data_IF_149220969445
#
_entry.id   IF_149220969445
#
_cell.length_a   1.000
_cell.length_b   1.000
_cell.length_c   1.000
_cell.angle_alpha   90.00
_cell.angle_beta   90.00
_cell.angle_gamma   90.00
#
_symmetry.space_group_name_H-M   'P 1'
#
loop_
_entity.id
_entity.type
_entity.pdbx_description
1 polymer ?
#
# COMPACT_ATOMS: atom_id res chain seq x y z
N UNK A 1 -19.01 -18.60 -0.39
CA UNK A 1 -19.34 -17.30 0.50
C UNK A 1 -18.41 -16.96 1.30
N UNK A 2 -18.15 -15.77 0.98
CA UNK A 2 -16.96 -15.03 1.31
C UNK A 2 -17.28 -13.92 3.11
N UNK A 3 -16.32 -14.53 3.90
CA UNK A 3 -16.34 -14.46 5.14
C UNK A 3 -15.15 -13.58 5.52
N UNK A 4 -15.60 -11.91 5.66
CA UNK A 4 -14.84 -11.03 6.32
C UNK A 4 -14.25 -10.98 7.50
N UNK A 5 -13.55 -11.21 8.46
CA UNK A 5 -13.07 -11.65 9.79
C UNK A 5 -12.93 -9.89 10.08
N UNK A 6 -12.90 -9.03 11.01
CA UNK A 6 -12.52 -7.63 10.99
C UNK A 6 -11.16 -7.42 11.29
N UNK A 7 -10.77 -8.93 11.58
CA UNK A 7 -9.08 -8.76 11.50
C UNK A 7 -7.88 -8.97 10.26
N UNK A 8 -8.86 -9.41 9.29
CA UNK A 8 -8.79 -9.56 8.29
C UNK A 8 -8.62 -7.93 7.06
N UNK A 9 -10.48 -7.86 7.65
CA UNK A 9 -10.05 -6.43 6.63
C UNK A 9 -8.82 -5.35 7.32
N UNK A 10 -8.38 -5.43 9.03
CA UNK A 10 -7.83 -4.40 9.09
C UNK A 10 -6.29 -5.16 8.60
N UNK A 11 -5.89 -6.09 8.82
CA UNK A 11 -4.68 -6.45 7.58
C UNK A 11 -4.63 -6.24 6.35
N UNK A 12 -5.73 -6.63 5.66
CA UNK A 12 -5.68 -6.11 4.44
C UNK A 12 -5.48 -4.37 4.21
N UNK A 13 -6.17 -3.61 5.10
CA UNK A 13 -6.03 -2.30 4.67
C UNK A 13 -4.68 -2.06 5.05
N UNK A 14 -3.71 -2.47 5.96
CA UNK A 14 -2.30 -2.12 6.16
C UNK A 14 -1.30 -2.55 5.13
N UNK A 15 -1.57 -3.82 4.63
CA UNK A 15 -1.05 -4.20 3.91
C UNK A 15 -0.84 -3.12 2.25
N UNK A 16 -2.20 -2.91 1.95
CA UNK A 16 -2.66 -2.25 1.07
C UNK A 16 -1.65 -0.55 1.22
N UNK A 17 -2.26 -0.28 2.41
CA UNK A 17 -1.51 1.05 2.99
C UNK A 17 0.42 1.12 2.56
N UNK A 18 0.56 0.24 3.15
CA UNK A 18 2.13 -0.21 2.89
C UNK A 18 2.41 -0.21 1.46
N UNK A 19 1.56 -0.80 1.05
CA UNK A 19 2.31 -0.70 -0.60
C UNK A 19 1.75 0.53 -1.01
N UNK A 20 1.02 1.07 -0.89
CA UNK A 20 0.73 2.73 -1.74
C UNK A 20 1.75 3.21 -1.20
N UNK A 21 2.08 3.78 0.25
CA UNK A 21 2.84 4.65 0.63
C UNK A 21 4.26 3.76 -0.17
N UNK A 22 5.11 2.71 -0.44
CA UNK A 22 6.56 2.27 -1.33
C UNK A 22 6.04 2.68 -2.53
N UNK A 23 4.94 2.06 -3.09
CA UNK A 23 5.14 2.67 -4.72
C UNK A 23 5.04 4.27 -4.95
N UNK A 24 4.27 4.44 -4.21
CA UNK A 24 4.20 6.42 -4.15
C UNK A 24 5.77 6.65 -3.76
N UNK A 25 6.52 6.32 -2.94
CA UNK A 25 8.04 6.61 -2.56
C UNK A 25 9.05 6.43 -3.89
N UNK A 26 8.56 5.20 -4.05
CA UNK A 26 9.26 5.27 -5.30
C UNK A 26 9.45 5.83 -6.67
N UNK A 27 8.03 6.07 -6.81
CA UNK A 27 7.66 7.49 -8.09
C UNK A 27 8.39 8.64 -7.48
N UNK A 28 8.29 8.84 -6.41
CA UNK A 28 8.94 10.38 -6.43
C UNK A 28 10.16 10.46 -5.96
N UNK A 29 10.56 9.41 -5.69
CA UNK A 29 12.14 8.78 -5.80
C UNK A 29 12.88 9.05 -7.44
N UNK A 30 12.25 8.01 -8.39
CA UNK A 30 12.49 8.25 -9.88
C UNK A 30 12.03 9.66 -10.81
N UNK A 31 11.11 10.57 -9.82
CA UNK A 31 10.82 11.94 -10.34
C UNK A 31 11.83 12.75 -10.44
N UNK A 32 12.22 12.67 -8.87
CA UNK A 32 13.00 13.55 -8.02
C UNK A 32 14.63 13.40 -8.73
N UNK A 33 14.87 11.72 -9.34
CA UNK A 33 15.86 11.85 -9.61
C UNK A 33 16.29 11.73 -11.03
N UNK A 34 15.33 11.84 -12.00
CA UNK A 34 15.43 12.46 -13.14
C UNK A 34 15.49 13.79 -13.38
N UNK A 35 15.36 14.42 -12.30
CA UNK A 35 15.30 15.85 -12.56
C UNK A 35 14.01 16.99 -12.93
#
# INVERSE_FOLDING_TARGET
SYRWSEAGAILAGLIVLVLAVEWLSTKIRIKLARG
#
